data_IF_517889322088
#
_entry.id   IF_517889322088
#
_cell.length_a   1.000
_cell.length_b   1.000
_cell.length_c   1.000
_cell.angle_alpha   90.00
_cell.angle_beta   90.00
_cell.angle_gamma   90.00
#
_symmetry.space_group_name_H-M   'P 1'
#
loop_
_entity.id
_entity.type
_entity.pdbx_description
1 polymer ?
#
# COMPACT_ATOMS: atom_id res chain seq x y z
N UNK A 1 -2.63 8.31 -17.71
CA UNK A 1 -4.45 7.66 -17.51
C UNK A 1 -3.90 6.87 -18.52
N UNK A 2 -3.85 5.71 -19.45
CA UNK A 2 -4.28 5.81 -20.55
C UNK A 2 -5.47 4.73 -20.64
N UNK A 3 -6.42 5.51 -21.55
CA UNK A 3 -7.84 4.29 -21.27
C UNK A 3 -7.38 3.04 -22.64
N UNK A 4 -6.93 1.92 -21.71
CA UNK A 4 -7.06 0.72 -22.26
C UNK A 4 -8.27 -0.05 -22.84
N UNK A 5 -8.67 0.87 -24.14
CA UNK A 5 -9.47 -0.12 -25.10
C UNK A 5 -9.66 -1.48 -25.17
N UNK A 6 -10.22 -2.08 -24.90
CA UNK A 6 -10.05 -4.04 -25.64
C UNK A 6 -10.44 -3.74 -26.84
N UNK A 7 -8.86 -3.38 -27.59
CA UNK A 7 -9.57 -3.78 -28.83
C UNK A 7 -10.47 -4.13 -29.67
N UNK A 8 -11.46 -3.86 -30.64
CA UNK A 8 -12.63 -4.38 -30.62
C UNK A 8 -12.82 -5.94 -31.63
N UNK A 9 -13.41 -6.71 -31.20
CA UNK A 9 -13.21 -7.54 -32.26
C UNK A 9 -14.93 -7.45 -33.24
N UNK A 10 -13.87 -7.72 -34.37
CA UNK A 10 -15.49 -7.83 -35.49
C UNK A 10 -15.54 -9.53 -35.36
N UNK A 11 -16.83 -9.96 -35.12
CA UNK A 11 -17.34 -11.00 -34.90
C UNK A 11 -18.97 -11.29 -35.59
N UNK A 12 -19.21 -11.89 -36.00
CA UNK A 12 -20.37 -12.04 -36.76
C UNK A 12 -20.76 -10.77 -37.27
N UNK A 13 -20.50 -9.54 -37.95
CA UNK A 13 -20.66 -8.85 -38.31
C UNK A 13 -20.83 -7.42 -37.18
N UNK A 14 -20.26 -7.72 -36.42
CA UNK A 14 -20.64 -6.74 -35.12
C UNK A 14 -19.12 -6.60 -34.46
N UNK A 15 -18.81 -5.33 -34.76
CA UNK A 15 -17.84 -4.69 -33.98
C UNK A 15 -17.95 -4.32 -32.68
N UNK A 16 -17.60 -4.43 -31.54
CA UNK A 16 -17.86 -4.50 -30.47
C UNK A 16 -16.31 -3.56 -29.84
N UNK A 17 -16.74 -3.00 -28.94
CA UNK A 17 -15.92 -1.74 -27.80
C UNK A 17 -16.27 -1.86 -26.95
N UNK A 18 -15.48 -2.25 -25.81
CA UNK A 18 -15.08 -1.90 -24.64
C UNK A 18 -14.84 -0.57 -23.91
N UNK A 19 -15.65 0.10 -23.13
CA UNK A 19 -15.28 1.61 -22.48
C UNK A 19 -14.80 1.21 -20.83
N UNK A 20 -13.85 1.60 -21.04
CA UNK A 20 -13.81 1.77 -19.27
C UNK A 20 -13.85 0.87 -18.81
N UNK A 21 -13.55 -0.70 -18.97
CA UNK A 21 -13.75 -2.15 -18.60
C UNK A 21 -13.37 -2.64 -17.03
N UNK A 22 -12.54 -1.71 -16.59
CA UNK A 22 -11.91 -0.98 -15.10
C UNK A 22 -13.03 -0.95 -14.23
N UNK A 23 -13.87 -0.32 -14.84
CA UNK A 23 -14.77 0.56 -13.77
C UNK A 23 -15.95 -0.10 -13.18
N UNK A 24 -16.68 0.22 -12.14
CA UNK A 24 -17.71 -0.94 -11.50
C UNK A 24 -19.03 -0.07 -12.38
N UNK A 25 -18.73 0.95 -13.20
CA UNK A 25 -19.76 0.84 -14.70
C UNK A 25 -18.96 1.14 -16.31
N UNK A 26 -19.56 0.18 -16.68
CA UNK A 26 -18.81 0.22 -17.98
C UNK A 26 -19.87 0.16 -19.27
N UNK A 27 -19.09 0.90 -20.49
CA UNK A 27 -20.57 0.51 -21.46
C UNK A 27 -19.68 0.02 -22.59
N UNK A 28 -20.57 -1.22 -23.62
CA UNK A 28 -20.26 -1.83 -24.45
C UNK A 28 -20.89 -0.81 -25.75
N UNK A 29 -20.23 -1.05 -26.72
CA UNK A 29 -21.13 -0.33 -27.70
C UNK A 29 -20.76 -1.04 -29.16
N UNK A 30 -21.57 -2.01 -29.55
CA UNK A 30 -22.13 -2.61 -30.75
C UNK A 30 -22.75 -2.00 -31.84
N UNK A 31 -21.75 -1.97 -33.29
CA UNK A 31 -21.97 -1.36 -34.43
C UNK A 31 -22.25 -2.67 -35.49
N UNK A 32 -23.26 -2.28 -35.92
CA UNK A 32 -23.28 -3.59 -37.22
C UNK A 32 -22.95 -3.16 -38.51
N UNK A 33 -21.78 -3.64 -38.67
CA UNK A 33 -20.87 -3.57 -40.03
C UNK A 33 -21.09 -5.13 -41.10
N UNK A 34 -22.17 -5.34 -42.12
CA UNK A 34 -22.51 -6.09 -43.06
C UNK A 34 -21.42 -6.30 -44.12
N UNK A 35 -21.83 -7.18 -44.68
CA UNK A 35 -21.13 -7.21 -45.97
C UNK A 35 -22.23 -6.41 -46.91
N UNK A 36 -21.57 -6.12 -48.51
CA UNK A 36 -22.30 -5.27 -49.43
C UNK A 36 -23.74 -5.87 -49.15
N UNK A 37 -23.87 -7.38 -49.61
CA UNK A 37 -25.21 -8.41 -49.56
C UNK A 37 -25.96 -8.89 -48.66
N UNK A 38 -25.47 -8.41 -47.53
CA UNK A 38 -26.18 -8.22 -46.60
C UNK A 38 -28.01 -7.41 -46.14
N UNK A 39 -28.23 -7.72 -45.26
CA UNK A 39 -29.48 -7.13 -44.95
C UNK A 39 -29.11 -5.89 -44.14
N UNK A 40 -29.64 -5.02 -44.40
CA UNK A 40 -29.44 -3.00 -43.86
C UNK A 40 -29.58 -3.21 -42.47
N UNK A 41 -30.24 -3.84 -41.52
CA UNK A 41 -31.16 -4.28 -40.17
C UNK A 41 -30.77 -5.42 -39.84
N UNK A 42 -30.59 -5.53 -38.74
CA UNK A 42 -30.80 -7.14 -37.56
C UNK A 42 -31.30 -6.56 -36.24
N UNK A 43 -32.72 -7.84 -35.80
CA UNK A 43 -33.28 -7.50 -35.01
C UNK A 43 -32.59 -8.25 -33.49
N UNK A 44 -32.49 -7.55 -32.08
CA UNK A 44 -31.75 -8.28 -31.17
C UNK A 44 -33.03 -9.59 -30.38
N UNK A 45 -32.81 -10.88 -30.80
CA UNK A 45 -33.27 -11.53 -29.89
C UNK A 45 -33.27 -11.86 -28.59
N UNK A 46 -31.82 -11.36 -27.82
CA UNK A 46 -31.82 -11.50 -26.23
C UNK A 46 -30.47 -10.78 -26.39
N UNK A 47 -30.23 -10.17 -24.65
CA UNK A 47 -29.23 -10.03 -24.23
C UNK A 47 -29.51 -10.44 -22.77
N UNK A 48 -28.39 -11.13 -22.92
CA UNK A 48 -27.81 -11.94 -21.22
C UNK A 48 -26.56 -11.18 -20.92
N UNK A 49 -26.82 -11.08 -19.38
CA UNK A 49 -25.17 -10.97 -18.86
C UNK A 49 -25.24 -11.87 -17.70
N UNK A 50 -24.17 -12.87 -17.84
CA UNK A 50 -23.96 -14.28 -16.49
C UNK A 50 -22.37 -13.40 -15.96
N UNK A 51 -21.93 -14.19 -15.16
CA UNK A 51 -20.92 -13.96 -14.27
C UNK A 51 -21.24 -13.32 -13.43
N UNK A 52 -19.97 -12.10 -13.02
CA UNK A 52 -19.59 -10.52 -11.95
C UNK A 52 -20.78 -9.71 -12.52
N UNK A 53 -21.35 -9.23 -13.01
CA UNK A 53 -22.06 -8.69 -13.81
C UNK A 53 -23.18 -8.33 -14.34
N UNK A 54 -24.29 -7.42 -14.31
CA UNK A 54 -25.75 -7.27 -14.36
C UNK A 54 -25.67 -5.53 -15.44
N UNK A 55 -26.97 -5.68 -16.59
CA UNK A 55 -27.09 -4.78 -17.11
C UNK A 55 -27.31 -3.48 -16.28
N UNK A 56 -26.95 -2.64 -16.68
CA UNK A 56 -27.14 -0.99 -15.93
C UNK A 56 -28.61 -0.78 -16.39
N UNK A 57 -28.82 0.45 -15.61
CA UNK A 57 -30.36 1.55 -16.36
C UNK A 57 -29.34 2.40 -16.83
N UNK A 58 -29.60 3.37 -17.69
CA UNK A 58 -31.08 2.93 -18.74
C UNK A 58 -30.64 1.70 -19.60
N UNK A 59 -31.49 1.07 -20.05
CA UNK A 59 -31.31 -0.28 -20.79
C UNK A 59 -31.84 0.12 -22.11
N UNK A 60 -31.06 0.00 -22.81
CA UNK A 60 -31.00 0.58 -24.09
C UNK A 60 -31.42 -0.85 -25.58
N UNK A 61 -30.73 -1.62 -25.05
CA UNK A 61 -30.76 -2.78 -26.32
C UNK A 61 -31.67 -4.18 -25.44
N UNK A 62 -32.43 -4.22 -25.52
CA UNK A 62 -33.81 -5.12 -25.57
C UNK A 62 -34.22 -6.16 -26.58
N UNK A 63 -34.36 -7.39 -26.56
CA UNK A 63 -35.12 -8.02 -27.24
C UNK A 63 -36.35 -6.63 -28.38
N UNK A 64 -36.35 -7.67 -29.45
CA UNK A 64 -37.07 -6.73 -31.09
C UNK A 64 -35.94 -5.11 -31.07
N UNK A 65 -34.88 -4.87 -30.39
CA UNK A 65 -34.11 -3.82 -30.89
C UNK A 65 -33.41 -4.28 -32.09
N UNK A 66 -33.83 -2.69 -33.28
CA UNK A 66 -33.21 -3.16 -34.61
C UNK A 66 -32.02 -2.50 -34.64
N UNK A 67 -30.77 -3.07 -35.11
CA UNK A 67 -29.22 -2.19 -35.41
C UNK A 67 -29.19 -2.67 -36.50
N UNK A 68 -29.32 -0.98 -37.11
CA UNK A 68 -29.15 -0.54 -38.33
C UNK A 68 -27.30 -0.57 -38.78
N UNK A 69 -27.06 -0.76 -40.11
CA UNK A 69 -25.65 -1.18 -40.49
C UNK A 69 -25.33 0.60 -40.45
N UNK A 70 -23.58 0.31 -40.28
CA UNK A 70 -22.75 1.81 -39.65
C UNK A 70 -23.40 2.22 -38.16
N UNK A 71 -24.51 1.94 -37.51
CA UNK A 71 -25.35 2.65 -36.00
C UNK A 71 -24.64 2.22 -35.06
N UNK A 72 -23.80 3.13 -34.27
CA UNK A 72 -23.70 2.46 -32.75
C UNK A 72 -24.63 2.57 -31.71
N UNK A 73 -24.57 1.45 -31.01
CA UNK A 73 -25.75 1.23 -30.05
C UNK A 73 -24.64 1.23 -28.87
N UNK A 74 -25.01 1.47 -27.63
CA UNK A 74 -24.21 1.54 -26.20
C UNK A 74 -25.20 1.06 -25.53
N UNK A 75 -24.43 0.43 -24.64
CA UNK A 75 -25.41 -0.58 -23.35
C UNK A 75 -24.76 -0.04 -22.09
N UNK A 76 -24.71 0.22 -21.31
CA UNK A 76 -24.07 -0.17 -19.49
C UNK A 76 -24.41 -1.24 -19.25
N UNK A 77 -23.39 -1.32 -18.15
CA UNK A 77 -23.20 -2.86 -17.73
C UNK A 77 -22.50 -2.22 -16.37
N UNK A 78 -23.01 -2.97 -15.06
CA UNK A 78 -22.61 -2.75 -13.88
C UNK A 78 -21.90 -3.98 -13.17
N UNK A 79 -20.96 -3.53 -12.54
CA UNK A 79 -19.85 -5.32 -11.92
C UNK A 79 -19.94 -5.39 -10.65
N UNK A 80 -20.59 -6.28 -10.46
CA UNK A 80 -21.52 -6.73 -9.52
C UNK A 80 -20.26 -7.71 -7.92
N UNK A 81 -18.95 -8.60 -9.14
CA UNK A 81 -18.25 -8.80 -8.63
C UNK A 81 -16.94 -8.66 -9.37
N UNK A 82 -16.26 -8.26 -8.85
CA UNK A 82 -15.07 -7.94 -8.99
C UNK A 82 -14.02 -9.08 -9.51
N UNK A 83 -14.06 -10.05 -9.13
CA UNK A 83 -13.32 -11.40 -8.83
C UNK A 83 -13.86 -12.61 -10.07
N UNK A 84 -14.72 -12.10 -10.69
CA UNK A 84 -15.38 -12.99 -11.90
C UNK A 84 -15.51 -12.00 -13.05
N UNK A 85 -15.09 -13.02 -13.76
CA UNK A 85 -15.46 -12.71 -15.08
C UNK A 85 -16.96 -12.20 -15.85
N UNK A 86 -17.09 -11.49 -16.71
CA UNK A 86 -18.51 -11.18 -16.67
C UNK A 86 -18.61 -11.68 -18.38
N UNK A 87 -19.55 -12.19 -18.55
CA UNK A 87 -20.06 -12.64 -19.59
C UNK A 87 -21.49 -12.34 -20.61
N UNK A 88 -21.39 -11.12 -21.79
CA UNK A 88 -22.40 -11.17 -22.55
C UNK A 88 -22.40 -11.52 -23.86
N UNK A 89 -23.47 -11.92 -23.83
CA UNK A 89 -24.31 -13.14 -25.10
C UNK A 89 -25.13 -11.53 -25.58
N UNK A 90 -25.10 -11.34 -26.66
CA UNK A 90 -25.92 -10.34 -27.27
C UNK A 90 -26.60 -11.38 -28.58
N UNK A 91 -27.68 -12.09 -28.37
CA UNK A 91 -28.27 -13.06 -29.70
C UNK A 91 -29.66 -12.05 -30.88
N UNK A 92 -28.89 -12.31 -32.00
CA UNK A 92 -29.63 -12.33 -33.28
C UNK A 92 -31.55 -12.95 -33.90
N UNK A 93 -32.10 -12.49 -34.36
CA UNK A 93 -33.22 -13.18 -35.02
C UNK A 93 -32.50 -14.13 -36.40
N UNK A 94 -32.50 -15.32 -36.30
CA UNK A 94 -32.10 -15.77 -37.51
C UNK A 94 -30.62 -15.88 -37.89
N UNK A 95 -30.26 -15.59 -37.06
CA UNK A 95 -28.30 -15.05 -36.98
C UNK A 95 -27.62 -15.62 -36.35
N UNK A 96 -26.33 -15.97 -36.28
CA UNK A 96 -25.67 -16.28 -34.86
C UNK A 96 -25.61 -15.13 -34.14
N UNK A 97 -25.12 -15.29 -32.70
CA UNK A 97 -25.13 -14.04 -32.00
C UNK A 97 -23.54 -13.78 -31.21
N UNK A 98 -23.13 -12.93 -30.68
CA UNK A 98 -22.15 -12.60 -30.36
C UNK A 98 -21.88 -12.73 -28.79
N UNK A 99 -20.66 -13.48 -28.41
CA UNK A 99 -20.49 -13.44 -26.96
C UNK A 99 -19.17 -12.88 -26.89
N UNK A 100 -18.89 -11.56 -25.61
CA UNK A 100 -18.06 -10.25 -25.36
C UNK A 100 -17.85 -11.41 -23.89
N UNK A 101 -16.37 -11.49 -23.54
CA UNK A 101 -15.45 -11.85 -22.61
C UNK A 101 -15.10 -10.79 -21.54
N UNK A 102 -15.77 -9.98 -20.73
CA UNK A 102 -14.94 -9.05 -19.72
C UNK A 102 -14.05 -9.68 -18.28
N UNK A 103 -13.05 -9.84 -18.33
CA UNK A 103 -12.31 -10.04 -17.34
C UNK A 103 -12.49 -9.26 -16.46
N UNK A 104 -12.19 -10.51 -15.07
CA UNK A 104 -12.10 -10.10 -13.86
C UNK A 104 -11.13 -9.07 -13.50
N UNK A 105 -11.42 -8.43 -12.85
CA UNK A 105 -10.56 -6.92 -12.39
C UNK A 105 -9.28 -7.79 -11.95
N UNK A 106 -8.52 -7.53 -12.40
CA UNK A 106 -6.88 -7.54 -12.03
C UNK A 106 -6.73 -7.39 -10.10
N UNK A 107 -5.75 -7.75 -9.33
CA UNK A 107 -5.76 -7.06 -8.50
C UNK A 107 -4.89 -5.94 -8.10
N UNK A 108 -4.88 -5.18 -9.68
CA UNK A 108 -3.81 -3.81 -9.12
C UNK A 108 -4.37 -2.88 -8.67
N UNK A 109 -5.49 -2.46 -8.79
CA UNK A 109 -6.43 -1.72 -8.05
C UNK A 109 -7.11 -1.92 -7.19
N UNK A 110 -6.88 -2.82 -6.23
CA UNK A 110 -7.14 -3.01 -4.88
C UNK A 110 -5.79 -3.01 -4.11
N UNK A 111 -5.77 -1.91 -3.38
CA UNK A 111 -4.89 -1.91 -1.90
C UNK A 111 -5.19 -2.86 -1.23
N UNK A 112 -3.87 -3.50 -1.02
CA UNK A 112 -4.34 -4.95 -0.04
C UNK A 112 -4.36 -4.38 1.33
N UNK A 113 -5.63 -5.56 2.11
CA UNK A 113 -6.08 -4.91 3.90
C UNK A 113 -4.13 -4.79 4.36
N UNK A 114 -4.57 -4.23 5.35
CA UNK A 114 -3.40 -3.60 6.36
C UNK A 114 -2.56 -2.90 5.57
N UNK A 115 -2.46 -2.41 4.46
CA UNK A 115 -1.27 -1.96 4.12
C UNK A 115 -1.11 -0.33 4.42
N UNK A 116 -0.04 0.02 5.15
CA UNK A 116 0.12 1.58 5.39
C UNK A 116 0.95 2.38 4.34
N UNK A 117 0.01 3.66 4.42
CA UNK A 117 0.74 4.39 3.77
C UNK A 117 0.44 5.86 4.58
N UNK A 118 1.93 6.73 4.40
CA UNK A 118 2.63 7.53 5.38
C UNK A 118 1.72 8.79 4.39
N UNK A 119 0.80 9.53 4.91
CA UNK A 119 0.34 11.15 4.21
C UNK A 119 0.87 12.25 5.16
N UNK A 120 0.73 13.26 4.04
CA UNK A 120 1.04 14.28 5.37
C UNK A 120 0.19 15.62 5.45
N UNK A 121 -1.49 15.04 4.54
CA UNK A 121 -2.81 15.58 5.20
C UNK A 121 -3.36 15.36 6.38
N UNK A 122 -3.82 16.25 6.72
CA UNK A 122 -4.57 15.63 7.84
C UNK A 122 -5.92 14.76 7.66
N UNK A 123 -6.34 13.85 8.99
CA UNK A 123 -7.88 12.71 8.61
C UNK A 123 -8.97 13.35 7.52
N UNK A 124 -9.20 14.60 8.00
CA UNK A 124 -10.27 14.90 7.65
C UNK A 124 -10.53 15.42 5.56
N UNK A 125 -8.89 16.12 5.36
CA UNK A 125 -8.54 16.11 3.86
C UNK A 125 -8.36 15.07 3.16
N UNK A 126 -7.42 13.91 4.20
CA UNK A 126 -6.90 12.66 3.65
C UNK A 126 -7.80 12.08 2.96
N UNK A 127 -9.37 11.44 3.96
CA UNK A 127 -10.78 11.24 4.21
C UNK A 127 -11.48 11.65 2.56
N UNK A 128 -11.91 13.02 2.83
CA UNK A 128 -11.72 13.50 1.08
C UNK A 128 -11.57 13.18 0.13
N UNK A 129 -10.04 13.56 -0.18
CA UNK A 129 -8.90 12.82 -1.10
C UNK A 129 -9.31 11.12 -1.69
N UNK A 130 -9.32 10.25 -0.31
CA UNK A 130 -9.91 9.19 -0.69
C UNK A 130 -10.61 9.02 -0.83
N UNK A 131 -11.83 9.53 -0.91
CA UNK A 131 -13.75 9.63 -1.22
C UNK A 131 -13.90 8.66 0.06
N UNK A 132 -13.65 9.05 1.43
CA UNK A 132 -13.80 8.34 2.57
C UNK A 132 -15.03 9.06 3.30
N UNK A 133 -15.28 8.18 4.72
CA UNK A 133 -16.04 9.33 5.35
C UNK A 133 -15.33 10.16 6.42
N UNK A 134 -15.84 11.62 6.42
CA UNK A 134 -14.41 12.22 7.69
C UNK A 134 -15.00 11.82 9.37
N UNK A 135 -16.51 11.47 9.43
CA UNK A 135 -16.67 10.59 10.95
C UNK A 135 -15.93 9.32 10.44
N UNK A 136 -15.58 9.12 11.36
CA UNK A 136 -14.63 7.42 11.34
C UNK A 136 -15.59 6.36 12.11
N UNK A 137 -15.54 5.36 11.16
CA UNK A 137 -16.68 3.88 11.40
C UNK A 137 -15.86 3.09 10.76
N UNK A 138 -15.01 2.01 11.43
CA UNK A 138 -14.27 1.09 10.77
C UNK A 138 -14.97 -0.20 9.94
N UNK A 139 -16.51 0.01 10.04
CA UNK A 139 -17.07 -0.62 9.13
C UNK A 139 -17.61 -0.03 7.59
N UNK A 140 -17.25 1.13 7.76
CA UNK A 140 -17.69 2.15 6.64
C UNK A 140 -16.22 1.89 5.65
N UNK A 141 -15.53 2.62 6.72
CA UNK A 141 -14.51 4.15 6.18
C UNK A 141 -13.26 2.42 5.43
N UNK A 142 -12.65 3.24 4.60
CA UNK A 142 -11.71 2.19 3.60
C UNK A 142 -10.44 2.58 4.53
N UNK A 143 -10.13 3.86 4.83
CA UNK A 143 -8.77 3.89 5.46
C UNK A 143 -8.92 4.28 7.00
N UNK A 144 -7.50 3.92 8.00
CA UNK A 144 -7.88 4.05 9.28
C UNK A 144 -6.72 4.85 9.71
N UNK A 145 -6.64 6.01 10.75
CA UNK A 145 -5.72 6.20 11.03
C UNK A 145 -4.51 5.46 11.90
N UNK A 146 -3.32 5.82 11.98
CA UNK A 146 -2.65 4.88 12.75
C UNK A 146 -2.59 5.55 13.89
N UNK A 147 -3.17 5.81 15.23
CA UNK A 147 -3.08 6.60 16.26
C UNK A 147 -3.85 6.06 17.33
N UNK A 148 -3.80 4.35 16.78
CA UNK A 148 -3.90 4.02 18.49
C UNK A 148 -6.23 3.62 18.39
N UNK A 149 -6.48 4.42 17.42
CA UNK A 149 -8.17 3.94 17.41
C UNK A 149 -8.96 2.67 17.35
N UNK A 150 -9.91 2.22 17.75
CA UNK A 150 -10.78 0.86 17.57
C UNK A 150 -10.57 0.65 16.16
N UNK A 151 -10.85 -0.68 15.11
CA UNK A 151 -10.84 -0.81 14.10
C UNK A 151 -11.43 -2.05 14.19
N UNK A 152 -12.12 -2.50 15.15
CA UNK A 152 -13.08 -3.65 16.00
C UNK A 152 -14.24 -3.36 14.62
N UNK A 153 -14.45 -4.62 13.48
CA UNK A 153 -15.61 -4.63 12.73
C UNK A 153 -14.83 -4.57 11.49
N UNK A 154 -13.89 -4.08 11.07
CA UNK A 154 -12.97 -4.01 9.99
C UNK A 154 -12.83 -5.25 9.74
N UNK A 155 -12.64 -5.32 8.29
CA UNK A 155 -11.53 -6.62 7.79
C UNK A 155 -10.16 -6.73 7.86
N UNK A 156 -9.48 -5.59 8.46
CA UNK A 156 -8.40 -5.74 9.04
C UNK A 156 -8.35 -6.20 10.21
N UNK A 157 -9.33 -6.22 11.07
CA UNK A 157 -9.51 -6.82 12.82
C UNK A 157 -9.52 -8.33 12.33
N UNK A 158 -10.42 -8.61 11.28
CA UNK A 158 -10.98 -10.09 11.12
C UNK A 158 -9.16 -10.79 10.65
N UNK A 159 -8.78 -10.08 9.83
CA UNK A 159 -6.97 -11.11 9.15
C UNK A 159 -6.36 -10.67 10.11
N UNK A 160 -6.16 -10.01 11.09
CA UNK A 160 -5.32 -9.57 11.95
C UNK A 160 -5.25 -10.38 13.55
N UNK A 161 -5.39 -11.62 13.41
CA UNK A 161 -5.42 -12.31 14.41
C UNK A 161 -6.05 -12.00 16.17
N UNK A 162 -7.16 -11.16 15.80
CA UNK A 162 -7.79 -10.23 17.03
C UNK A 162 -6.72 -8.95 17.50
N UNK A 163 -6.36 -8.22 16.93
CA UNK A 163 -5.75 -6.83 17.07
C UNK A 163 -7.52 -6.21 16.54
N UNK A 164 -7.44 -5.80 17.54
CA UNK A 164 -9.28 -4.82 17.82
C UNK A 164 -8.34 -3.17 17.30
N UNK A 165 -7.42 -2.53 17.46
CA UNK A 165 -6.68 -1.33 17.16
C UNK A 165 -6.11 -1.45 16.09
N UNK A 166 -5.93 -0.26 15.27
CA UNK A 166 -4.78 0.27 14.65
C UNK A 166 -3.71 0.53 15.62
N UNK A 167 -2.50 0.34 15.05
CA UNK A 167 -0.95 0.55 15.45
C UNK A 167 -1.33 2.52 15.67
N UNK A 168 -0.36 2.66 16.78
CA UNK A 168 -0.23 4.22 16.91
C UNK A 168 1.12 4.74 16.60
N UNK A 169 1.66 4.86 15.32
CA UNK A 169 2.23 5.25 14.56
C UNK A 169 2.85 6.55 14.70
N UNK A 170 2.47 7.82 15.70
CA UNK A 170 2.62 8.93 16.40
C UNK A 170 4.41 8.88 16.80
N UNK A 171 4.99 9.42 16.37
CA UNK A 171 6.39 9.76 16.60
C UNK A 171 7.23 8.22 17.01
N UNK A 172 7.05 7.20 15.95
CA UNK A 172 8.00 6.40 15.99
C UNK A 172 8.32 6.05 14.62
N UNK A 173 9.48 5.24 14.32
CA UNK A 173 10.08 4.93 13.07
C UNK A 173 9.23 3.50 12.42
N UNK A 174 9.64 3.03 11.39
CA UNK A 174 8.82 1.71 11.29
C UNK A 174 9.78 0.90 10.50
N UNK A 175 10.27 -0.49 11.26
CA UNK A 175 11.39 -1.25 10.92
C UNK A 175 10.84 -2.60 10.47
N UNK A 176 11.38 -3.14 9.17
CA UNK A 176 10.88 -4.21 8.60
C UNK A 176 11.15 -5.22 9.68
N UNK A 177 10.76 -6.73 9.76
CA UNK A 177 10.74 -7.96 10.15
C UNK A 177 12.15 -8.01 9.45
N UNK A 178 13.30 -9.13 9.78
CA UNK A 178 14.16 -10.29 9.50
C UNK A 178 13.87 -10.94 8.62
N UNK A 179 12.43 -11.65 8.46
CA UNK A 179 11.98 -12.53 7.68
C UNK A 179 10.61 -12.12 7.80
N UNK A 180 10.24 -11.92 5.96
CA UNK A 180 9.07 -11.54 5.60
C UNK A 180 7.65 -12.83 5.47
N UNK A 181 8.60 -14.29 5.09
CA UNK A 181 7.76 -15.10 4.55
C UNK A 181 8.77 -16.20 5.27
N UNK A 182 7.58 -16.88 6.19
CA UNK A 182 8.04 -17.95 6.87
C UNK A 182 8.78 -19.27 5.93
N UNK A 183 8.27 -19.13 4.68
CA UNK A 183 8.74 -20.31 3.83
C UNK A 183 9.42 -19.32 2.65
N UNK A 184 10.03 -18.59 3.09
CA UNK A 184 11.30 -17.92 2.16
C UNK A 184 12.17 -18.46 1.31
N UNK A 185 12.88 -19.14 2.55
CA UNK A 185 14.11 -20.28 2.28
C UNK A 185 13.72 -21.35 1.24
N UNK A 186 12.38 -21.66 1.19
CA UNK A 186 11.85 -23.06 0.96
C UNK A 186 11.64 -22.58 -1.06
N UNK A 187 10.97 -21.81 -1.13
CA UNK A 187 10.47 -21.32 -2.71
C UNK A 187 11.28 -19.60 -3.06
N UNK A 188 12.24 -19.13 -2.20
CA UNK A 188 13.35 -18.24 -2.94
C UNK A 188 14.05 -18.21 -1.94
N UNK A 189 15.37 -18.85 -2.49
CA UNK A 189 16.49 -18.46 -1.75
C UNK A 189 17.41 -16.65 -1.78
N UNK A 190 16.81 -16.18 -1.31
CA UNK A 190 17.13 -14.81 -1.26
C UNK A 190 17.99 -15.15 0.04
N UNK A 191 19.23 -14.19 0.24
CA UNK A 191 19.83 -14.00 1.00
C UNK A 191 19.60 -13.34 2.41
N UNK A 192 19.53 -14.16 3.29
CA UNK A 192 19.56 -13.60 4.66
C UNK A 192 20.15 -12.03 4.74
N UNK A 193 19.17 -11.26 5.44
CA UNK A 193 19.38 -10.08 5.92
C UNK A 193 21.07 -10.35 6.58
N UNK A 194 21.65 -9.19 6.48
CA UNK A 194 22.91 -9.15 6.81
C UNK A 194 22.99 -8.74 8.62
N UNK A 195 24.08 -9.51 9.12
CA UNK A 195 24.11 -9.31 10.75
C UNK A 195 24.33 -7.54 11.36
N UNK A 196 24.79 -6.77 10.79
CA UNK A 196 24.60 -5.83 10.44
C UNK A 196 23.39 -4.41 10.30
N UNK A 197 22.57 -5.28 9.72
CA UNK A 197 20.82 -4.72 9.65
C UNK A 197 20.03 -5.59 9.83
N UNK A 198 20.56 -6.61 10.22
CA UNK A 198 19.11 -7.54 11.12
C UNK A 198 18.51 -6.38 12.15
N UNK A 199 17.50 -7.01 12.46
CA UNK A 199 17.25 -6.89 14.34
C UNK A 199 17.52 -7.29 15.11
N UNK A 200 18.50 -7.42 15.80
CA UNK A 200 19.16 -8.32 17.03
C UNK A 200 18.44 -8.79 17.86
N UNK A 201 16.92 -8.37 17.83
CA UNK A 201 15.65 -9.37 18.47
C UNK A 201 15.06 -9.96 17.45
N UNK A 202 15.88 -11.17 17.19
CA UNK A 202 14.77 -12.54 16.38
C UNK A 202 13.69 -12.97 16.57
N UNK A 203 12.86 -12.63 17.53
CA UNK A 203 11.60 -13.09 17.97
C UNK A 203 10.55 -12.03 17.81
N UNK A 204 10.94 -10.78 17.04
CA UNK A 204 9.95 -10.04 17.43
C UNK A 204 8.58 -10.07 16.50
N UNK A 205 7.56 -9.77 16.58
CA UNK A 205 6.09 -10.07 15.74
C UNK A 205 5.65 -8.33 15.24
N UNK A 206 4.85 -8.64 13.73
CA UNK A 206 4.20 -7.30 13.40
C UNK A 206 3.83 -6.25 14.45
N UNK A 207 4.12 -5.64 14.83
CA UNK A 207 3.52 -4.87 15.57
C UNK A 207 4.40 -4.60 17.04
N UNK A 208 5.12 -5.40 17.39
CA UNK A 208 6.10 -5.01 18.49
C UNK A 208 7.61 -4.00 18.57
N UNK A 209 6.79 -2.92 19.22
CA UNK A 209 7.61 -1.59 19.59
C UNK A 209 9.17 -1.91 19.81
N UNK A 210 9.96 -1.40 19.25
CA UNK A 210 11.26 -1.29 19.92
C UNK A 210 11.30 0.09 20.20
N UNK A 211 12.08 0.24 21.60
CA UNK A 211 12.63 1.24 21.76
C UNK A 211 13.86 1.88 21.75
N UNK A 212 13.88 3.30 21.96
CA UNK A 212 15.35 3.90 21.22
C UNK A 212 16.35 3.06 21.46
N UNK A 213 17.38 2.77 21.29
CA UNK A 213 18.69 2.23 22.13
C UNK A 213 19.94 2.65 20.87
N UNK A 214 20.78 3.41 21.60
CA UNK A 214 21.94 3.39 21.53
C UNK A 214 23.10 2.74 21.57
N UNK A 215 23.42 1.73 20.70
CA UNK A 215 24.31 0.41 21.19
C UNK A 215 25.39 0.76 21.66
N UNK A 216 26.14 -0.58 22.37
CA UNK A 216 27.53 -0.51 23.14
C UNK A 216 28.18 0.51 22.24
N UNK A 217 29.30 1.48 23.01
CA UNK A 217 30.18 2.28 21.83
C UNK A 217 31.20 2.05 23.39
N UNK A 218 32.20 2.36 22.69
CA UNK A 218 33.31 2.95 23.65
C UNK A 218 34.05 4.20 22.75
N UNK A 219 34.78 5.11 24.01
CA UNK A 219 35.50 5.88 23.72
C UNK A 219 36.64 5.34 23.72
N UNK A 220 37.89 5.96 22.93
CA UNK A 220 39.03 6.22 23.33
C UNK A 220 39.57 7.50 23.60
N UNK A 221 39.68 7.66 24.75
CA UNK A 221 40.25 8.76 25.15
C UNK A 221 41.69 9.13 24.52
N UNK A 222 42.58 9.80 24.12
CA UNK A 222 43.62 10.26 24.07
C UNK A 222 43.76 11.54 25.08
N UNK A 223 44.49 10.95 26.35
CA UNK A 223 44.83 12.46 27.00
C UNK A 223 46.24 12.59 27.27
N UNK A 224 46.41 13.80 26.90
CA UNK A 224 48.01 14.05 26.97
C UNK A 224 48.02 14.34 28.20
N UNK A 225 48.92 13.91 29.26
CA UNK A 225 48.97 14.38 30.48
C UNK A 225 50.13 15.53 30.24
N UNK A 226 49.74 16.74 30.60
CA UNK A 226 50.84 17.82 30.74
C UNK A 226 51.52 17.90 32.05
N UNK A 227 52.72 16.81 31.97
CA UNK A 227 54.01 16.29 32.29
C UNK A 227 55.08 17.88 32.56
N UNK A 228 54.90 19.12 32.93
CA UNK A 228 55.82 19.72 33.09
C UNK A 228 55.70 20.67 34.36
N UNK A 229 56.62 20.33 35.48
CA UNK A 229 56.71 21.14 36.87
C UNK A 229 57.46 22.55 36.27
N UNK A 230 57.08 23.05 35.40
CA UNK A 230 57.12 24.44 35.33
C UNK A 230 57.46 25.38 36.61
N UNK A 231 58.90 24.81 37.26
CA UNK A 231 59.37 25.99 38.08
C UNK A 231 59.72 27.08 37.85
N UNK A 232 58.71 27.77 38.09
CA UNK A 232 59.14 29.72 37.98
C UNK A 232 60.06 30.29 38.86
N UNK A 233 61.04 29.85 38.54
CA UNK A 233 62.19 30.61 39.25
C UNK A 233 62.28 32.09 38.81
N UNK A 234 61.96 32.77 39.28
CA UNK A 234 61.49 34.38 39.14
C UNK A 234 62.75 35.07 37.88
N UNK A 235 62.21 35.57 36.40
CA UNK A 235 62.84 36.27 35.91
C UNK A 235 62.87 35.70 34.50
N UNK A 236 61.60 36.88 33.78
CA UNK A 236 61.92 36.96 32.46
C UNK A 236 62.33 35.93 31.29
N UNK A 237 63.12 34.43 31.17
CA UNK A 237 62.95 33.87 30.73
C UNK A 237 62.00 32.88 30.84
N UNK A 238 60.96 32.96 29.81
CA UNK A 238 60.05 31.26 30.01
C UNK A 238 60.07 31.18 28.35
N UNK A 239 61.41 30.47 28.09
CA UNK A 239 61.59 29.46 26.85
C UNK A 239 61.38 27.99 27.19
N UNK A 240 60.31 26.87 26.82
CA UNK A 240 60.48 26.02 26.79
C UNK A 240 59.65 25.48 27.99
N UNK A 241 58.00 25.89 27.98
CA UNK A 241 57.53 25.47 29.17
C UNK A 241 56.35 24.16 28.62
N UNK A 242 56.31 23.73 27.19
CA UNK A 242 55.72 22.76 26.52
C UNK A 242 56.34 22.07 25.94
N UNK A 243 56.59 21.03 25.84
CA UNK A 243 57.05 19.92 24.76
C UNK A 243 55.91 19.32 24.86
N UNK A 244 54.79 19.44 24.11
CA UNK A 244 54.12 18.56 23.83
C UNK A 244 54.59 16.80 23.32
N UNK A 245 54.78 15.88 23.85
CA UNK A 245 55.27 14.34 23.36
C UNK A 245 54.07 13.77 23.87
N UNK A 246 53.77 12.95 22.53
CA UNK A 246 52.89 12.25 22.66
C UNK A 246 52.92 10.67 23.43
N UNK A 247 52.60 10.63 24.74
CA UNK A 247 52.54 9.61 25.43
C UNK A 247 51.66 9.04 25.32
N UNK A 248 51.56 7.71 25.00
CA UNK A 248 50.09 7.06 24.65
C UNK A 248 49.52 6.99 26.12
N UNK A 249 48.41 7.26 26.93
CA UNK A 249 47.73 6.49 28.26
C UNK A 249 48.06 4.88 28.19
N UNK A 250 48.82 4.11 29.09
CA UNK A 250 48.78 2.82 29.29
C UNK A 250 48.04 2.16 29.83
N UNK A 251 47.10 2.52 29.52
CA UNK A 251 45.53 2.20 30.63
C UNK A 251 44.24 2.69 29.81
N UNK A 252 43.63 1.47 29.71
CA UNK A 252 41.94 1.87 29.13
C UNK A 252 41.58 2.59 30.48
N UNK A 253 40.62 3.44 30.49
CA UNK A 253 39.37 3.91 30.71
C UNK A 253 38.07 3.59 30.90
N UNK A 254 37.23 2.16 31.34
CA UNK A 254 36.31 1.85 31.54
C UNK A 254 35.45 3.19 31.23
N UNK A 255 34.66 3.31 30.50
CA UNK A 255 33.25 4.64 30.81
C UNK A 255 32.22 3.68 31.57
N UNK A 256 32.37 4.35 33.08
CA UNK A 256 30.69 4.18 33.80
C UNK A 256 30.04 3.83 32.79
N UNK A 257 28.65 2.48 32.99
CA UNK A 257 27.92 2.26 32.10
C UNK A 257 26.87 3.26 32.30
N UNK A 258 26.37 3.10 31.14
CA UNK A 258 25.79 4.56 30.78
C UNK A 258 24.78 4.69 31.46
N UNK A 259 24.30 6.59 31.10
CA UNK A 259 23.72 7.42 31.88
C UNK A 259 22.75 6.55 32.84
N UNK A 260 22.10 6.03 33.73
CA UNK A 260 21.21 5.49 34.62
C UNK A 260 19.73 6.86 33.81
N UNK A 261 18.83 5.98 33.44
CA UNK A 261 17.66 6.50 32.98
C UNK A 261 17.07 7.44 33.84
N UNK A 262 16.77 8.68 34.08
CA UNK A 262 16.16 9.38 34.79
C UNK A 262 14.79 9.19 35.09
N UNK A 263 14.54 8.30 36.54
CA UNK A 263 13.59 7.93 37.35
C UNK A 263 12.60 9.38 37.66
N UNK A 264 11.75 9.82 36.52
CA UNK A 264 11.11 11.18 36.38
C UNK A 264 10.45 10.72 38.29
N UNK A 265 10.36 10.95 39.04
CA UNK A 265 9.99 11.00 40.44
C UNK A 265 9.16 12.46 39.88
N UNK A 266 7.42 12.51 39.96
CA UNK A 266 6.48 13.22 40.97
C UNK A 266 5.43 12.72 40.36
N UNK A 267 4.76 12.27 40.74
CA UNK A 267 3.86 12.28 40.88
C UNK A 267 3.20 12.97 42.23
N UNK A 268 3.04 14.27 42.15
CA UNK A 268 1.99 14.52 42.96
C UNK A 268 0.60 14.23 43.11
N UNK A 269 0.21 13.47 43.96
CA UNK A 269 -0.99 13.25 45.00
C UNK A 269 -1.18 14.51 45.63
N UNK A 270 -2.24 14.92 45.13
CA UNK A 270 -3.38 16.49 45.78
C UNK A 270 -4.63 16.48 45.93
N UNK A 271 -5.17 15.94 46.74
CA UNK A 271 -6.56 15.87 47.61
C UNK A 271 -7.76 16.53 46.91
#
# INVERSE_FOLDING_TARGET
MGKQSIVGAKENDIFCRIDSAENEIFSVTFTYLPEESDSLLIQVAGLTVTGGGVRHVPVRIKEGTNFHRYIDYAQFFKRTDPRKDISIQLDFVGRPGLTILVPALKPQDIIPVGTIVPSVLNWGEYAEAANDEEAYDPKINKWAPCDGRSILGSELAGAWGGHTKAPDLRGVFLRGLNQFDIDEEDFFPADSVSDEQKDPDSGREAGDFQGDTVGKHQHIYRGSRAAGVGRADRGDEIDNVWWGGDYGQGGERDTEKGPKRCEGGNRLSGS
#
